data_IF_745106686458
#
_entry.id   IF_745106686458
#
_cell.length_a   1.000
_cell.length_b   1.000
_cell.length_c   1.000
_cell.angle_alpha   90.00
_cell.angle_beta   90.00
_cell.angle_gamma   90.00
#
_symmetry.space_group_name_H-M   'P 1'
#
loop_
_entity.id
_entity.type
_entity.pdbx_description
1 polymer ?
#
# COMPACT_ATOMS: atom_id res chain seq x y z
N UNK A 1 15.47 -109.75 -51.16
CA UNK A 1 14.06 -109.63 -50.24
C UNK A 1 14.01 -109.11 -49.66
N UNK A 2 12.70 -108.60 -49.21
CA UNK A 2 11.86 -107.48 -48.44
C UNK A 2 12.54 -105.94 -48.94
N UNK A 3 11.67 -105.03 -48.97
CA UNK A 3 11.40 -103.87 -49.19
C UNK A 3 10.53 -103.26 -47.77
N UNK A 4 10.87 -102.22 -47.47
CA UNK A 4 10.30 -101.20 -46.74
C UNK A 4 10.41 -99.62 -47.00
N UNK A 5 9.72 -98.79 -46.97
CA UNK A 5 9.44 -97.39 -46.82
C UNK A 5 9.88 -97.38 -45.43
N UNK A 6 9.73 -96.17 -45.11
CA UNK A 6 9.08 -94.50 -45.28
C UNK A 6 9.95 -93.55 -44.23
N UNK A 7 9.76 -92.60 -44.92
CA UNK A 7 9.95 -90.77 -44.07
C UNK A 7 10.70 -90.16 -43.95
N UNK A 8 11.29 -88.92 -45.13
CA UNK A 8 11.93 -88.11 -45.02
C UNK A 8 11.01 -86.86 -44.12
N UNK A 9 11.84 -86.07 -43.00
CA UNK A 9 11.35 -84.81 -42.75
C UNK A 9 12.54 -83.88 -42.83
N UNK A 10 12.34 -82.98 -44.28
CA UNK A 10 13.18 -82.10 -44.38
C UNK A 10 12.89 -81.06 -43.37
N UNK A 11 14.21 -80.76 -42.68
CA UNK A 11 14.41 -79.92 -41.75
C UNK A 11 14.79 -78.48 -42.36
N UNK A 12 13.60 -77.65 -42.83
CA UNK A 12 13.92 -76.06 -43.25
C UNK A 12 14.83 -75.50 -42.20
N UNK A 13 15.84 -74.66 -42.69
CA UNK A 13 16.85 -73.30 -42.37
C UNK A 13 15.90 -72.53 -41.88
N UNK A 14 16.03 -72.14 -40.83
CA UNK A 14 15.97 -70.28 -40.68
C UNK A 14 16.77 -69.46 -40.52
N UNK A 15 17.17 -69.07 -41.37
CA UNK A 15 18.61 -67.64 -41.33
C UNK A 15 18.42 -66.47 -40.38
N UNK A 16 18.84 -66.29 -39.33
CA UNK A 16 18.75 -65.30 -38.51
C UNK A 16 18.03 -63.92 -38.86
N UNK A 17 16.83 -63.16 -38.80
CA UNK A 17 16.48 -61.97 -39.45
C UNK A 17 17.92 -61.05 -38.94
N UNK A 18 18.04 -60.06 -40.10
CA UNK A 18 19.34 -59.11 -39.36
C UNK A 18 18.32 -57.86 -38.96
N UNK A 19 18.86 -57.88 -37.49
CA UNK A 19 18.36 -56.67 -36.42
C UNK A 19 18.82 -55.39 -37.67
N UNK A 20 18.37 -54.37 -38.10
CA UNK A 20 18.13 -53.22 -38.11
C UNK A 20 18.74 -52.45 -37.10
N UNK A 21 19.80 -52.00 -36.86
CA UNK A 21 20.16 -50.79 -35.89
C UNK A 21 19.51 -49.64 -36.70
N UNK A 22 18.30 -49.27 -35.80
CA UNK A 22 18.03 -48.05 -36.38
C UNK A 22 18.83 -46.74 -35.03
N UNK A 23 19.92 -46.04 -35.50
CA UNK A 23 20.36 -45.11 -34.90
C UNK A 23 19.56 -43.82 -34.68
N UNK A 24 19.41 -44.02 -33.60
CA UNK A 24 18.61 -42.94 -33.21
C UNK A 24 19.36 -41.92 -33.22
N UNK A 25 19.38 -41.14 -33.98
CA UNK A 25 20.00 -39.24 -33.79
C UNK A 25 19.19 -38.60 -33.32
N UNK A 26 19.76 -38.30 -31.53
CA UNK A 26 19.21 -37.28 -30.98
C UNK A 26 19.44 -36.02 -31.64
N UNK A 27 18.49 -35.23 -32.64
CA UNK A 27 18.73 -34.24 -32.23
C UNK A 27 19.21 -33.46 -30.82
N UNK A 28 20.37 -32.53 -30.81
CA UNK A 28 19.68 -31.47 -30.06
C UNK A 28 19.36 -30.34 -30.55
N UNK A 29 18.02 -30.40 -29.54
CA UNK A 29 16.74 -29.18 -29.71
C UNK A 29 17.91 -28.08 -29.12
N UNK A 30 17.84 -26.99 -30.61
CA UNK A 30 18.54 -25.93 -30.30
C UNK A 30 17.67 -25.04 -28.50
N UNK A 31 18.97 -24.56 -27.87
CA UNK A 31 18.48 -23.81 -26.73
C UNK A 31 17.72 -22.28 -27.39
N UNK A 32 16.45 -22.38 -27.14
CA UNK A 32 15.30 -21.57 -27.65
C UNK A 32 15.47 -20.78 -26.30
N UNK A 33 15.77 -19.88 -25.63
CA UNK A 33 15.36 -19.10 -24.78
C UNK A 33 13.90 -18.73 -25.50
N UNK A 34 12.68 -19.24 -24.14
CA UNK A 34 11.50 -19.20 -24.18
C UNK A 34 11.22 -17.96 -23.37
N UNK A 35 10.08 -17.46 -24.04
CA UNK A 35 10.07 -16.24 -23.48
C UNK A 35 9.64 -16.14 -22.41
N UNK A 36 9.95 -14.97 -21.30
CA UNK A 36 9.50 -14.94 -19.85
C UNK A 36 7.69 -15.34 -20.16
N UNK A 37 7.53 -14.25 -20.70
CA UNK A 37 5.71 -13.59 -20.64
C UNK A 37 5.86 -13.04 -22.11
N UNK A 38 4.34 -12.48 -22.41
CA UNK A 38 3.90 -12.04 -23.68
C UNK A 38 3.14 -10.66 -23.24
N UNK A 39 3.13 -9.94 -23.85
CA UNK A 39 2.35 -8.37 -23.12
C UNK A 39 2.35 -8.04 -24.24
N UNK A 40 0.30 -7.96 -24.59
CA UNK A 40 -0.57 -7.94 -25.45
C UNK A 40 -0.84 -5.79 -25.12
N UNK A 41 -0.53 -5.58 -26.09
CA UNK A 41 -0.38 -4.06 -26.22
C UNK A 41 -1.87 -3.60 -27.39
N UNK A 42 -3.05 -2.62 -26.76
CA UNK A 42 -4.22 -2.39 -27.57
C UNK A 42 -4.34 -0.98 -27.45
N UNK A 43 -4.37 -0.11 -28.43
CA UNK A 43 -4.38 1.48 -28.27
C UNK A 43 -5.31 1.98 -29.30
N UNK A 44 -5.83 2.88 -29.21
CA UNK A 44 -7.14 3.92 -29.34
C UNK A 44 -6.86 5.30 -29.59
N UNK A 45 -7.57 5.81 -30.38
CA UNK A 45 -7.46 7.48 -30.64
C UNK A 45 -8.39 7.75 -29.30
N UNK A 46 -8.01 8.82 -28.66
CA UNK A 46 -8.23 9.82 -27.29
C UNK A 46 -8.93 10.64 -28.17
N UNK A 47 -10.02 11.73 -27.57
CA UNK A 47 -10.62 12.71 -28.01
C UNK A 47 -9.82 13.95 -27.63
N UNK A 48 -8.49 13.69 -27.21
CA UNK A 48 -7.73 14.58 -26.71
C UNK A 48 -6.77 14.64 -27.67
N UNK A 49 -5.95 15.74 -28.40
CA UNK A 49 -5.39 15.90 -29.66
C UNK A 49 -4.02 15.10 -29.39
N UNK A 50 -3.50 14.50 -29.99
CA UNK A 50 -2.59 13.52 -29.83
C UNK A 50 -2.25 12.72 -28.59
N UNK A 51 -3.06 12.53 -27.60
CA UNK A 51 -2.83 11.64 -26.71
C UNK A 51 -3.53 9.95 -27.48
N UNK A 52 -3.49 8.96 -26.80
CA UNK A 52 -3.61 8.08 -26.85
C UNK A 52 -4.31 7.08 -25.64
N UNK A 53 -5.30 6.15 -25.61
CA UNK A 53 -5.80 5.14 -25.11
C UNK A 53 -5.08 4.19 -24.88
N UNK A 54 -4.78 3.48 -23.74
CA UNK A 54 -3.78 2.02 -23.58
C UNK A 54 -4.74 0.85 -23.27
N UNK A 55 -4.89 0.09 -23.80
CA UNK A 55 -4.89 -1.74 -22.66
C UNK A 55 -3.79 -2.57 -22.80
N UNK A 56 -3.20 -2.93 -21.97
CA UNK A 56 -1.83 -3.35 -21.94
C UNK A 56 -2.21 -4.50 -20.83
N UNK A 57 -1.65 -6.02 -21.75
CA UNK A 57 -2.36 -7.52 -21.21
C UNK A 57 -1.35 -8.16 -20.91
N UNK A 58 -0.87 -8.69 -19.81
CA UNK A 58 -0.07 -9.81 -19.57
C UNK A 58 -0.51 -11.18 -20.03
N UNK A 59 0.12 -12.12 -19.93
CA UNK A 59 -0.14 -13.45 -20.03
C UNK A 59 0.08 -14.51 -18.57
N UNK A 60 -0.63 -15.60 -18.67
CA UNK A 60 -0.07 -16.47 -17.13
C UNK A 60 1.31 -16.23 -16.50
N UNK A 61 2.35 -15.63 -17.04
CA UNK A 61 3.45 -15.92 -16.70
C UNK A 61 4.48 -14.63 -15.96
N UNK A 62 5.76 -14.61 -15.80
CA UNK A 62 6.48 -13.30 -15.22
C UNK A 62 6.39 -12.59 -16.39
N UNK A 63 5.89 -11.34 -16.49
CA UNK A 63 6.07 -10.01 -17.42
C UNK A 63 6.71 -8.91 -16.71
N UNK A 64 7.68 -8.45 -17.29
CA UNK A 64 8.38 -7.10 -17.08
C UNK A 64 8.35 -6.13 -17.90
N UNK A 65 7.28 -4.73 -17.90
CA UNK A 65 7.01 -3.94 -18.93
C UNK A 65 7.81 -2.21 -17.81
N UNK A 66 8.08 -1.75 -19.22
CA UNK A 66 8.28 0.02 -18.36
C UNK A 66 7.16 0.37 -19.10
N UNK A 67 6.51 1.79 -18.75
CA UNK A 67 5.98 2.87 -19.84
C UNK A 67 6.45 3.82 -19.51
N UNK A 68 7.03 4.31 -20.58
CA UNK A 68 7.73 5.45 -20.42
C UNK A 68 7.25 6.83 -21.21
N UNK A 69 6.79 7.80 -20.87
CA UNK A 69 6.38 9.21 -21.52
C UNK A 69 7.21 9.78 -21.71
N UNK A 70 7.93 10.49 -22.93
CA UNK A 70 8.97 11.29 -23.21
C UNK A 70 8.42 12.12 -24.43
N UNK A 71 9.04 13.22 -24.18
CA UNK A 71 8.62 14.43 -25.35
C UNK A 71 8.34 13.77 -26.39
N UNK A 72 7.05 14.06 -27.11
CA UNK A 72 6.52 13.67 -27.91
C UNK A 72 5.95 11.69 -28.18
N UNK A 73 6.19 11.61 -26.85
CA UNK A 73 6.15 10.00 -27.46
C UNK A 73 5.98 9.34 -25.91
N UNK A 74 5.10 8.39 -26.27
CA UNK A 74 4.78 7.07 -25.42
C UNK A 74 5.33 5.82 -25.90
N UNK A 75 5.93 5.25 -25.08
CA UNK A 75 7.08 4.10 -25.12
C UNK A 75 6.71 2.88 -24.56
N UNK A 76 6.70 1.54 -24.60
CA UNK A 76 6.20 0.07 -24.01
C UNK A 76 7.45 -0.30 -24.25
N UNK A 77 7.92 -0.68 -23.22
CA UNK A 77 9.40 -1.26 -23.37
C UNK A 77 9.27 -2.38 -22.27
N UNK A 78 9.50 -3.85 -23.19
CA UNK A 78 10.09 -4.97 -22.28
C UNK A 78 10.96 -5.01 -22.14
N UNK A 79 11.25 -5.45 -20.45
CA UNK A 79 12.59 -6.26 -19.87
C UNK A 79 12.33 -7.63 -19.98
N UNK A 80 14.09 -7.86 -19.74
CA UNK A 80 14.32 -9.52 -19.36
C UNK A 80 13.86 -10.22 -20.41
N UNK A 81 13.46 -11.10 -20.50
CA UNK A 81 13.05 -12.07 -21.40
C UNK A 81 11.68 -12.27 -21.85
N UNK A 82 10.36 -10.76 -21.46
CA UNK A 82 8.89 -10.34 -22.04
C UNK A 82 9.29 -9.91 -23.30
N UNK A 83 7.86 -10.28 -24.08
CA UNK A 83 8.02 -10.13 -25.32
C UNK A 83 6.58 -8.95 -25.82
N UNK A 84 6.60 -8.04 -26.26
CA UNK A 84 5.44 -7.47 -26.70
C UNK A 84 4.92 -7.94 -27.96
N UNK A 85 3.75 -7.78 -28.33
CA UNK A 85 2.56 -8.18 -29.26
C UNK A 85 1.64 -6.79 -29.18
N UNK A 86 1.91 -6.13 -30.23
CA UNK A 86 1.30 -5.18 -30.74
C UNK A 86 -0.29 -5.61 -31.89
N UNK A 87 -1.37 -5.26 -30.52
CA UNK A 87 -2.54 -5.28 -31.61
C UNK A 87 -2.80 -4.32 -32.58
N UNK A 88 -2.36 -5.44 -34.00
CA UNK A 88 -2.76 -4.85 -35.48
C UNK A 88 -4.50 -4.30 -35.64
N UNK A 89 -5.29 -4.42 -34.79
CA UNK A 89 -6.80 -3.82 -34.84
C UNK A 89 -6.33 -2.77 -33.90
N UNK A 90 -5.34 -2.26 -33.11
CA UNK A 90 -5.35 -0.81 -32.82
C UNK A 90 -5.60 0.00 -33.78
N UNK A 91 -6.45 1.19 -33.36
CA UNK A 91 -6.54 2.90 -34.14
C UNK A 91 -6.26 4.32 -33.00
N UNK A 92 -4.77 3.71 -33.24
CA UNK A 92 -4.69 5.07 -31.78
C UNK A 92 -4.37 6.60 -32.54
N UNK A 93 -4.81 6.74 -33.66
CA UNK A 93 -4.65 8.04 -34.13
C UNK A 93 -3.45 8.81 -34.40
N UNK A 94 -2.63 8.05 -34.34
CA UNK A 94 -1.18 8.78 -34.17
C UNK A 94 -0.29 7.42 -35.17
N UNK A 95 1.05 7.88 -35.49
CA UNK A 95 2.03 6.79 -35.97
C UNK A 95 2.42 5.94 -35.00
N UNK A 96 2.51 4.81 -35.26
CA UNK A 96 3.35 3.71 -33.91
C UNK A 96 4.17 2.63 -34.94
N UNK A 97 5.38 2.32 -33.85
CA UNK A 97 6.61 1.61 -34.34
C UNK A 97 6.84 0.97 -33.71
N UNK A 98 6.10 -0.46 -33.90
CA UNK A 98 6.43 -1.62 -33.18
C UNK A 98 7.62 -2.51 -33.16
N UNK A 99 7.92 -3.14 -32.37
CA UNK A 99 8.84 -4.38 -32.14
C UNK A 99 8.29 -5.41 -30.91
N UNK A 100 8.73 -6.23 -30.61
CA UNK A 100 8.97 -7.07 -30.13
C UNK A 100 9.58 -6.85 -28.35
N UNK A 101 10.30 -5.54 -28.34
CA UNK A 101 10.95 -5.12 -27.56
C UNK A 101 10.84 -4.15 -26.66
N UNK A 102 9.92 -3.05 -27.75
CA UNK A 102 9.41 -1.64 -27.65
C UNK A 102 8.07 -1.47 -28.51
N UNK A 103 7.52 -0.37 -28.34
CA UNK A 103 6.50 0.14 -28.86
C UNK A 103 6.33 1.41 -28.57
N UNK A 104 6.85 1.90 -29.83
CA UNK A 104 6.52 3.57 -30.13
C UNK A 104 5.26 4.36 -30.49
N UNK A 105 4.60 4.94 -30.19
CA UNK A 105 3.96 5.92 -30.41
C UNK A 105 4.13 7.29 -30.22
N UNK A 106 3.82 7.54 -31.35
CA UNK A 106 4.10 9.26 -31.84
C UNK A 106 2.96 10.21 -30.91
N UNK A 107 2.97 10.06 -29.85
CA UNK A 107 1.82 10.69 -29.55
C UNK A 107 2.07 11.68 -28.40
N UNK A 108 1.84 13.09 -29.50
CA UNK A 108 2.85 14.36 -28.78
C UNK A 108 1.89 14.54 -27.55
N UNK A 109 0.74 14.60 -27.29
CA UNK A 109 0.14 14.56 -25.75
C UNK A 109 0.05 13.40 -24.79
N UNK A 110 0.81 12.47 -25.24
CA UNK A 110 1.15 11.48 -24.15
C UNK A 110 -0.20 10.36 -23.83
N UNK A 111 -0.59 9.65 -22.57
CA UNK A 111 -1.49 8.88 -22.15
C UNK A 111 -2.74 9.51 -21.93
N UNK A 112 -3.90 9.33 -22.38
CA UNK A 112 -5.03 9.58 -21.93
C UNK A 112 -5.96 8.77 -20.84
N UNK A 113 -6.08 7.35 -21.49
CA UNK A 113 -6.16 6.72 -20.34
C UNK A 113 -5.20 5.11 -20.33
N UNK A 114 -5.26 4.65 -19.52
CA UNK A 114 -4.31 3.67 -19.25
C UNK A 114 -5.40 2.54 -18.47
N UNK A 115 -5.38 1.46 -19.17
CA UNK A 115 -5.84 -0.29 -18.38
C UNK A 115 -4.73 -1.06 -18.38
N UNK A 116 -4.32 -2.01 -17.44
CA UNK A 116 -2.82 -2.24 -17.09
C UNK A 116 -3.22 -3.93 -16.73
N UNK A 117 -3.52 -5.02 -16.80
CA UNK A 117 -3.91 -6.70 -16.43
C UNK A 117 -3.07 -7.91 -17.00
N UNK A 118 -2.20 -7.88 -15.84
CA UNK A 118 -0.85 -8.66 -15.85
C UNK A 118 -1.07 -10.37 -16.18
N UNK A 119 -2.33 -10.79 -14.93
CA UNK A 119 -2.67 -12.04 -14.81
C UNK A 119 -1.88 -13.11 -13.99
N UNK A 120 -1.54 -13.97 -14.29
CA UNK A 120 -0.55 -14.37 -13.37
C UNK A 120 0.75 -14.27 -13.33
N UNK A 121 1.18 -14.76 -12.45
CA UNK A 121 3.15 -15.00 -12.72
C UNK A 121 4.38 -13.97 -11.79
N UNK A 122 4.84 -13.85 -11.81
CA UNK A 122 6.02 -12.34 -11.19
C UNK A 122 5.88 -11.06 -12.00
N UNK A 123 4.73 -10.60 -12.05
CA UNK A 123 4.70 -9.45 -12.38
C UNK A 123 5.39 -8.21 -12.37
N UNK A 124 6.07 -7.17 -12.96
CA UNK A 124 6.99 -5.74 -12.94
C UNK A 124 6.11 -4.58 -13.80
N UNK A 125 5.06 -3.69 -13.63
CA UNK A 125 4.91 -2.54 -13.88
C UNK A 125 5.54 -1.29 -13.42
N UNK A 126 6.41 -0.95 -14.60
CA UNK A 126 6.74 0.73 -14.20
C UNK A 126 6.16 1.46 -15.52
N UNK A 127 5.70 2.52 -14.30
CA UNK A 127 5.48 3.98 -15.20
C UNK A 127 5.56 5.09 -15.09
N UNK A 128 6.20 5.68 -16.07
CA UNK A 128 7.25 6.54 -15.97
C UNK A 128 6.89 7.84 -16.92
N UNK A 129 6.26 8.73 -16.30
CA UNK A 129 6.18 10.33 -17.19
C UNK A 129 6.84 11.51 -16.66
N UNK A 130 7.59 11.90 -17.83
CA UNK A 130 8.80 13.04 -17.86
C UNK A 130 7.94 14.34 -18.16
N UNK A 131 8.23 15.22 -16.95
CA UNK A 131 7.54 16.15 -16.76
C UNK A 131 5.97 15.96 -16.96
N UNK A 132 5.15 16.94 -16.67
CA UNK A 132 3.73 17.02 -16.59
C UNK A 132 2.87 16.15 -17.45
N UNK A 133 2.22 15.54 -16.65
CA UNK A 133 1.28 14.79 -17.63
C UNK A 133 -0.27 14.72 -16.50
N UNK A 134 -1.28 14.56 -17.33
CA UNK A 134 -2.62 14.18 -17.12
C UNK A 134 -3.65 12.86 -17.39
N UNK A 135 -3.29 12.04 -16.53
CA UNK A 135 -3.56 10.84 -16.76
C UNK A 135 -5.60 11.21 -16.62
N UNK A 136 -6.22 10.68 -17.32
CA UNK A 136 -7.65 10.15 -17.21
C UNK A 136 -8.05 9.28 -16.34
N UNK A 137 -8.66 8.29 -16.44
CA UNK A 137 -8.79 6.53 -16.11
C UNK A 137 -7.18 5.83 -16.12
N UNK A 138 -6.52 5.33 -15.11
CA UNK A 138 -5.61 4.89 -14.62
C UNK A 138 -6.17 3.58 -13.78
N UNK A 139 -6.12 2.64 -14.85
CA UNK A 139 -6.34 0.88 -13.88
C UNK A 139 -4.99 0.37 -13.84
N UNK A 140 -5.42 -0.43 -12.79
CA UNK A 140 -4.10 -1.96 -12.64
C UNK A 140 -4.61 -3.03 -12.27
N UNK A 141 -4.35 -3.86 -12.79
CA UNK A 141 -4.66 -5.33 -11.78
C UNK A 141 -3.26 -5.81 -12.18
N UNK A 142 -2.94 -6.77 -11.17
CA UNK A 142 -1.47 -7.31 -11.71
C UNK A 142 -1.70 -8.80 -11.55
N UNK A 143 -2.61 -9.23 -10.73
CA UNK A 143 -3.75 -10.57 -10.63
C UNK A 143 -2.55 -11.62 -9.22
N UNK A 144 -2.26 -12.88 -9.83
CA UNK A 144 -1.91 -13.67 -8.85
C UNK A 144 -0.33 -14.07 -8.83
N UNK A 145 0.47 -13.95 -7.87
CA UNK A 145 1.82 -13.76 -7.90
C UNK A 145 2.33 -12.69 -7.17
N UNK A 146 3.40 -13.25 -6.59
CA UNK A 146 4.67 -11.39 -6.11
C UNK A 146 5.02 -10.31 -7.00
N UNK A 147 4.44 -9.59 -7.30
CA UNK A 147 4.35 -8.33 -8.46
C UNK A 147 4.80 -7.39 -7.67
N UNK A 148 4.89 -6.47 -8.81
CA UNK A 148 5.90 -5.26 -8.57
C UNK A 148 4.91 -3.99 -9.08
N UNK A 149 4.42 -3.38 -8.95
CA UNK A 149 4.37 -1.88 -9.23
C UNK A 149 4.77 -0.39 -9.20
N UNK A 150 5.24 -0.05 -10.50
CA UNK A 150 5.70 1.56 -10.00
C UNK A 150 5.29 2.65 -10.73
N UNK A 151 4.38 3.36 -9.78
CA UNK A 151 4.22 4.73 -10.58
C UNK A 151 4.85 6.07 -10.24
N UNK A 152 5.83 6.45 -10.76
CA UNK A 152 6.74 7.68 -10.94
C UNK A 152 6.35 9.29 -11.76
N UNK A 153 5.90 10.00 -10.52
CA UNK A 153 6.06 11.70 -10.75
C UNK A 153 7.13 12.00 -11.62
N UNK A 154 7.55 12.80 -12.05
CA UNK A 154 8.26 13.81 -12.78
C UNK A 154 9.53 14.34 -11.80
N UNK A 155 10.63 14.22 -12.12
CA UNK A 155 11.58 14.23 -11.06
C UNK A 155 11.85 15.79 -10.79
N UNK A 156 11.88 16.94 -12.21
CA UNK A 156 12.24 18.17 -11.84
C UNK A 156 11.33 18.88 -11.16
N UNK A 157 11.82 19.51 -10.09
CA UNK A 157 11.24 20.38 -9.66
C UNK A 157 10.05 20.62 -9.01
N UNK A 158 9.43 20.61 -7.82
CA UNK A 158 8.49 21.32 -7.27
C UNK A 158 7.33 22.40 -8.69
N UNK A 159 6.01 22.42 -8.72
CA UNK A 159 5.37 21.28 -8.73
C UNK A 159 4.94 20.32 -9.99
N UNK A 160 6.20 19.79 -10.76
CA UNK A 160 5.78 19.09 -11.83
C UNK A 160 5.64 17.66 -11.59
N UNK A 161 3.86 17.63 -11.20
CA UNK A 161 3.01 16.44 -10.60
C UNK A 161 2.46 15.98 -11.74
N UNK A 162 2.57 14.42 -11.54
CA UNK A 162 1.52 13.29 -12.35
C UNK A 162 0.27 13.52 -12.39
N UNK A 163 -0.59 14.39 -12.80
CA UNK A 163 -2.44 13.90 -12.11
C UNK A 163 -2.97 12.90 -12.92
N UNK A 164 -3.69 12.19 -11.82
CA UNK A 164 -4.28 10.82 -12.28
C UNK A 164 -5.27 11.44 -11.99
N UNK A 165 -6.73 11.58 -12.80
CA UNK A 165 -8.25 11.75 -12.55
C UNK A 165 -9.11 10.54 -11.66
N UNK A 166 -8.50 9.18 -12.33
CA UNK A 166 -9.09 8.27 -11.14
C UNK A 166 -7.79 6.87 -11.37
N UNK A 167 -7.75 6.58 -10.38
CA UNK A 167 -6.68 5.71 -9.98
C UNK A 167 -7.18 4.67 -9.18
N UNK A 168 -7.05 3.16 -10.07
CA UNK A 168 -7.44 2.07 -9.23
C UNK A 168 -6.17 1.23 -9.74
N UNK A 169 -5.91 0.46 -8.35
CA UNK A 169 -5.01 -0.68 -8.42
C UNK A 169 -5.55 -1.71 -7.80
N UNK A 170 -4.95 -2.82 -8.40
CA UNK A 170 -5.45 -4.48 -7.56
C UNK A 170 -4.29 -5.14 -7.69
N UNK A 171 -3.74 -5.85 -6.41
CA UNK A 171 -3.17 -6.99 -6.62
C UNK A 171 -2.86 -7.94 -6.72
N UNK A 172 -4.39 -7.78 -6.24
CA UNK A 172 -4.98 -9.41 -6.01
C UNK A 172 -4.03 -10.14 -4.70
N UNK A 173 -2.96 -11.36 -5.27
CA UNK A 173 -2.71 -12.28 -4.37
C UNK A 173 -1.50 -12.54 -4.51
N UNK A 174 -0.35 -12.73 -3.25
CA UNK A 174 1.23 -12.50 -3.82
C UNK A 174 1.64 -11.48 -2.54
N UNK A 175 2.59 -11.62 -2.24
CA UNK A 175 3.57 -10.87 -1.87
C UNK A 175 4.26 -9.57 -2.45
N UNK A 176 3.36 -8.33 -2.65
CA UNK A 176 3.52 -7.55 -3.38
C UNK A 176 4.06 -6.28 -3.00
N UNK A 177 4.60 -6.09 -3.85
CA UNK A 177 5.32 -4.72 -3.87
C UNK A 177 4.43 -3.26 -4.82
N UNK A 178 3.71 -2.34 -4.44
CA UNK A 178 2.86 -0.80 -4.73
C UNK A 178 3.71 -0.02 -4.34
N UNK A 179 4.19 0.81 -5.30
CA UNK A 179 5.01 2.30 -5.06
C UNK A 179 4.05 3.20 -5.83
N UNK A 180 3.64 4.55 -5.29
CA UNK A 180 3.43 5.81 -5.91
C UNK A 180 4.07 6.75 -5.12
N UNK A 181 5.07 7.54 -6.28
CA UNK A 181 5.77 8.76 -6.22
C UNK A 181 5.46 9.97 -6.80
N UNK A 182 5.60 11.29 -5.93
CA UNK A 182 5.05 12.28 -6.03
C UNK A 182 3.91 12.43 -7.59
N UNK A 183 2.91 11.61 -7.30
CA UNK A 183 1.96 12.17 -8.12
C UNK A 183 0.50 12.89 -7.24
N UNK A 184 -0.09 13.27 -8.24
CA UNK A 184 -1.45 14.04 -7.62
C UNK A 184 -2.46 13.12 -7.79
N UNK A 185 -3.36 12.84 -6.87
CA UNK A 185 -4.73 11.62 -7.61
C UNK A 185 -5.82 12.43 -7.09
N UNK A 186 -6.84 12.66 -8.34
CA UNK A 186 -8.01 13.04 -7.75
C UNK A 186 -8.95 12.33 -6.83
N UNK A 187 -8.40 11.00 -6.93
CA UNK A 187 -8.85 9.69 -5.93
C UNK A 187 -7.91 8.90 -6.63
N UNK A 188 -7.87 7.92 -5.63
CA UNK A 188 -7.14 6.45 -5.41
C UNK A 188 -7.64 5.75 -4.55
N UNK A 189 -7.85 4.07 -5.50
CA UNK A 189 -7.92 2.68 -4.73
C UNK A 189 -6.66 2.42 -4.64
N UNK A 190 -6.33 1.66 -4.04
CA UNK A 190 -5.35 0.12 -4.05
C UNK A 190 -5.88 -0.82 -3.30
N UNK A 191 -5.56 -1.64 -3.38
CA UNK A 191 -6.07 -2.86 -2.92
C UNK A 191 -4.60 -4.02 -3.37
N UNK A 192 -4.39 -5.00 -2.08
CA UNK A 192 -3.04 -5.60 -2.39
C UNK A 192 -3.70 -7.17 -2.25
N UNK A 193 -5.01 -7.44 -1.55
CA UNK A 193 -5.14 -8.78 -1.71
C UNK A 193 -4.83 -9.72 0.23
N UNK A 194 -4.63 -10.38 -0.38
CA UNK A 194 -3.76 -12.04 0.45
C UNK A 194 -2.18 -11.89 -0.10
N UNK A 195 -1.28 -11.43 1.12
CA UNK A 195 0.01 -11.95 1.03
C UNK A 195 0.66 -10.87 2.00
N UNK A 196 2.24 -10.48 2.09
CA UNK A 196 2.58 -10.56 2.77
C UNK A 196 3.00 -9.06 2.05
N UNK A 197 2.18 -7.71 1.70
CA UNK A 197 2.10 -6.51 1.23
C UNK A 197 3.21 -5.23 1.47
N UNK A 198 3.47 -4.53 0.56
CA UNK A 198 4.38 -3.78 0.95
C UNK A 198 3.33 -2.08 0.14
N UNK A 199 2.85 -1.35 0.55
CA UNK A 199 2.63 -0.16 -0.26
C UNK A 199 3.32 1.11 0.51
N UNK A 200 3.88 2.02 -0.98
CA UNK A 200 4.76 3.10 -0.19
C UNK A 200 4.40 3.73 -0.98
N UNK A 201 3.50 5.19 -0.68
CA UNK A 201 2.88 6.59 -0.91
C UNK A 201 3.74 7.66 -0.78
N UNK A 202 4.44 7.69 -1.35
CA UNK A 202 5.28 9.70 -1.28
C UNK A 202 5.31 10.50 -2.04
N UNK A 203 4.97 11.64 -1.56
CA UNK A 203 4.61 12.93 -1.74
C UNK A 203 3.64 12.82 -3.04
N UNK A 204 2.43 12.28 -2.64
CA UNK A 204 0.73 12.14 -3.12
C UNK A 204 0.37 13.73 -2.80
N UNK A 205 -0.80 13.79 -3.89
CA UNK A 205 -1.28 14.95 -3.05
C UNK A 205 -2.38 15.11 -4.12
N UNK A 206 -3.99 15.42 -3.36
CA UNK A 206 -4.98 16.14 -4.30
C UNK A 206 -6.31 15.15 -3.34
N UNK A 207 -7.33 14.58 -3.99
CA UNK A 207 -8.04 13.77 -3.56
C UNK A 207 -8.32 12.55 -2.98
N UNK A 208 -9.48 12.10 -2.41
CA UNK A 208 -9.34 11.31 -1.39
C UNK A 208 -8.28 9.90 -1.53
N UNK A 209 -7.73 9.42 -0.52
CA UNK A 209 -7.04 7.89 -1.10
C UNK A 209 -7.20 7.21 0.11
N UNK A 210 -7.75 5.71 -0.49
CA UNK A 210 -7.78 4.67 0.60
C UNK A 210 -7.06 3.60 -0.57
N UNK A 211 -6.58 2.82 0.95
CA UNK A 211 -5.87 1.90 0.73
C UNK A 211 -6.86 0.15 1.94
N UNK A 212 -6.39 -0.80 0.80
CA UNK A 212 -6.81 -2.22 1.77
C UNK A 212 -5.79 -3.08 1.82
N UNK A 213 -5.20 -3.36 2.33
CA UNK A 213 -4.12 -4.09 2.22
C UNK A 213 -4.36 -5.79 2.35
N UNK A 214 -5.31 -6.35 3.29
CA UNK A 214 -6.29 -7.45 3.44
C UNK A 214 -5.56 -8.51 4.07
N UNK A 215 -5.13 -9.48 3.86
CA UNK A 215 -4.66 -10.69 4.47
C UNK A 215 -3.66 -10.87 4.41
N UNK A 216 -2.71 -11.14 5.96
CA UNK A 216 -0.82 -11.32 5.76
C UNK A 216 -0.13 -10.42 6.74
N UNK A 217 1.30 -10.61 6.67
CA UNK A 217 1.62 -9.19 7.52
C UNK A 217 1.88 -7.95 6.40
N UNK A 218 1.53 -7.04 6.47
CA UNK A 218 1.57 -5.73 5.47
C UNK A 218 2.30 -4.46 6.03
N UNK A 219 2.61 -3.78 5.17
CA UNK A 219 3.22 -2.93 5.93
C UNK A 219 2.85 -1.44 4.60
N UNK A 220 2.04 -0.59 5.29
CA UNK A 220 2.07 0.55 4.61
C UNK A 220 2.76 1.99 5.23
N UNK A 221 3.61 2.29 3.87
CA UNK A 221 4.58 3.54 3.93
C UNK A 221 3.97 4.81 4.12
N UNK A 222 3.37 5.98 4.45
CA UNK A 222 2.93 7.05 3.62
C UNK A 222 3.58 8.13 4.20
N UNK A 223 4.47 8.82 3.08
CA UNK A 223 5.60 9.60 3.42
C UNK A 223 5.21 11.06 2.63
N UNK A 224 4.72 12.45 3.31
CA UNK A 224 4.77 13.51 2.66
C UNK A 224 4.04 13.88 1.96
N UNK A 225 2.11 12.97 2.47
CA UNK A 225 1.10 12.89 1.51
C UNK A 225 0.17 13.88 1.33
N UNK A 226 -0.32 14.65 0.75
CA UNK A 226 -1.57 15.33 1.31
C UNK A 226 -2.89 15.07 0.87
N UNK A 227 -3.96 14.53 1.20
CA UNK A 227 -5.01 14.17 0.42
C UNK A 227 -6.18 14.96 1.05
N UNK A 228 -7.52 15.60 0.38
CA UNK A 228 -8.45 15.62 1.33
C UNK A 228 -9.03 14.59 2.43
N UNK A 229 -9.08 13.19 1.82
CA UNK A 229 -8.88 11.98 3.06
C UNK A 229 -7.75 11.38 2.59
N UNK A 230 -7.83 10.47 3.54
CA UNK A 230 -6.87 9.26 3.70
C UNK A 230 -7.65 8.20 4.56
N UNK A 231 -7.68 6.93 3.60
CA UNK A 231 -8.30 5.69 4.80
C UNK A 231 -7.14 4.94 4.23
N UNK A 232 -6.98 3.89 5.70
CA UNK A 232 -6.20 2.50 5.53
C UNK A 232 -6.74 1.69 6.39
N UNK A 233 -7.32 0.31 5.48
CA UNK A 233 -7.59 -0.88 6.01
C UNK A 233 -6.76 -1.63 5.97
N UNK A 234 -5.75 -2.30 7.51
CA UNK A 234 -4.51 -2.99 7.56
C UNK A 234 -5.14 -4.47 7.27
N UNK A 235 -6.46 -5.03 7.48
CA UNK A 235 -6.94 -5.94 7.34
C UNK A 235 -6.71 -7.25 8.43
N UNK A 236 -5.81 -8.43 7.79
CA UNK A 236 -5.71 -9.56 9.13
C UNK A 236 -4.49 -10.06 8.98
N UNK A 237 -3.83 -9.68 10.15
CA UNK A 237 -2.12 -10.02 10.35
C UNK A 237 -1.28 -9.19 11.41
N UNK A 238 -0.10 -9.43 11.59
CA UNK A 238 0.61 -8.31 12.19
C UNK A 238 1.31 -7.44 11.32
N UNK A 239 0.12 -6.32 11.26
CA UNK A 239 0.34 -5.08 10.19
C UNK A 239 1.04 -4.12 10.23
N UNK A 240 2.21 -3.27 9.61
CA UNK A 240 2.26 -2.12 9.77
C UNK A 240 2.12 -0.82 8.82
N UNK A 241 1.87 0.44 9.61
CA UNK A 241 1.30 1.43 9.66
C UNK A 241 2.25 2.52 10.01
N UNK A 242 2.79 3.33 8.73
CA UNK A 242 4.12 4.29 9.51
C UNK A 242 3.95 5.94 8.32
N UNK A 243 3.59 6.23 9.20
CA UNK A 243 3.56 8.15 8.45
C UNK A 243 4.69 9.17 8.85
N UNK A 244 4.91 9.24 7.89
CA UNK A 244 6.77 9.50 7.98
C UNK A 244 6.37 11.18 7.24
N UNK A 245 7.32 12.18 7.19
CA UNK A 245 7.26 13.62 6.49
C UNK A 245 6.36 14.36 6.52
N UNK A 246 5.86 15.02 5.80
CA UNK A 246 5.20 16.22 6.28
C UNK A 246 3.63 15.75 5.78
N UNK A 247 2.71 15.13 6.39
CA UNK A 247 1.51 14.54 5.99
C UNK A 247 0.24 15.83 6.29
N UNK A 248 -0.64 15.78 5.46
CA UNK A 248 -1.60 16.73 5.70
C UNK A 248 -3.10 15.46 5.42
N UNK A 249 -3.91 15.42 6.07
CA UNK A 249 -5.17 15.05 5.45
C UNK A 249 -6.51 15.90 5.78
N UNK A 250 -7.25 15.89 4.93
CA UNK A 250 -8.67 16.85 5.36
C UNK A 250 -7.72 18.37 4.95
N UNK A 251 -9.64 19.05 4.91
CA UNK A 251 -9.54 20.68 4.81
C UNK A 251 -10.31 21.37 5.42
N UNK A 252 -10.37 22.54 5.25
CA UNK A 252 -11.58 23.69 5.60
C UNK A 252 -11.66 24.55 4.48
N UNK A 253 -13.16 24.34 3.76
CA UNK A 253 -13.52 25.49 2.88
C UNK A 253 -14.70 26.51 3.48
N UNK A 254 -14.07 27.64 3.88
CA UNK A 254 -15.06 28.35 4.10
C UNK A 254 -15.33 28.24 5.86
N UNK A 255 -15.95 27.95 6.38
CA UNK A 255 -16.50 27.16 7.53
C UNK A 255 -16.75 25.75 7.56
N UNK A 256 -16.70 24.84 6.60
CA UNK A 256 -17.40 23.34 6.69
C UNK A 256 -15.68 22.85 6.57
N UNK A 257 -15.73 22.12 7.35
CA UNK A 257 -14.62 20.79 7.69
C UNK A 257 -14.78 19.55 6.92
N UNK A 258 -13.92 19.73 6.34
CA UNK A 258 -13.90 17.85 5.44
C UNK A 258 -12.81 17.11 5.45
N UNK A 259 -13.17 15.93 5.16
CA UNK A 259 -12.12 14.55 4.93
C UNK A 259 -11.75 14.42 6.40
N UNK A 260 -10.38 13.70 6.64
CA UNK A 260 -9.90 13.25 8.12
C UNK A 260 -8.71 11.86 7.62
N UNK A 261 -8.46 11.19 8.54
CA UNK A 261 -7.58 10.17 8.12
C UNK A 261 -7.86 8.96 8.89
N UNK A 262 -8.17 8.17 8.37
CA UNK A 262 -9.10 6.87 8.93
C UNK A 262 -7.72 5.52 8.98
N UNK A 263 -7.47 5.20 10.08
CA UNK A 263 -7.14 3.67 9.99
C UNK A 263 -7.30 3.05 11.18
N UNK A 264 -7.97 1.37 9.80
CA UNK A 264 -8.40 0.37 10.70
C UNK A 264 -6.85 -0.73 10.91
N UNK A 265 -6.64 -1.28 11.86
CA UNK A 265 -5.58 -2.27 12.01
C UNK A 265 -6.25 -3.88 11.42
N UNK A 266 -7.60 -4.19 12.13
CA UNK A 266 -8.24 -5.23 12.26
C UNK A 266 -7.97 -6.60 12.95
N UNK A 267 -7.30 -7.51 12.72
CA UNK A 267 -7.25 -8.67 13.59
C UNK A 267 -5.65 -9.05 13.14
N UNK A 268 -4.89 -9.11 14.35
CA UNK A 268 -3.54 -9.06 15.01
C UNK A 268 -2.93 -8.27 15.38
N UNK A 269 -1.72 -8.66 15.55
CA UNK A 269 -0.78 -7.50 16.62
C UNK A 269 0.12 -5.98 15.65
N UNK A 270 -0.98 -5.42 15.46
CA UNK A 270 -0.78 -4.12 14.57
C UNK A 270 0.03 -3.10 15.20
N UNK A 271 1.01 -2.06 14.42
CA UNK A 271 1.90 -1.25 14.44
C UNK A 271 1.69 -0.23 13.84
N UNK A 272 0.73 0.74 14.30
CA UNK A 272 0.90 1.85 13.99
C UNK A 272 1.91 3.32 14.12
N UNK A 273 2.77 4.01 13.35
CA UNK A 273 3.45 4.92 13.99
C UNK A 273 3.33 6.05 13.20
N UNK A 274 3.84 7.24 14.02
CA UNK A 274 4.11 8.94 13.34
C UNK A 274 5.10 9.10 13.78
N UNK A 275 6.23 9.57 12.86
CA UNK A 275 7.44 9.96 13.11
C UNK A 275 7.82 11.49 12.82
N UNK A 276 6.97 11.23 11.34
CA UNK A 276 7.06 12.82 10.74
C UNK A 276 5.89 13.88 11.22
N UNK A 277 5.97 14.79 10.68
CA UNK A 277 4.56 15.72 10.59
C UNK A 277 3.20 15.38 10.36
N UNK A 278 2.69 14.92 10.89
CA UNK A 278 1.16 14.52 10.69
C UNK A 278 -0.17 15.33 11.18
N UNK A 279 -0.46 16.27 10.14
CA UNK A 279 -1.63 17.19 10.09
C UNK A 279 -3.64 16.67 9.46
N UNK A 280 -4.42 16.46 10.67
CA UNK A 280 -5.16 15.86 10.28
C UNK A 280 -6.32 17.00 10.17
N UNK A 281 -7.08 17.45 9.94
CA UNK A 281 -7.93 18.30 9.42
C UNK A 281 -9.29 17.85 9.42
N UNK A 282 -10.53 18.04 10.18
CA UNK A 282 -11.53 17.25 10.87
C UNK A 282 -11.60 16.41 11.74
N UNK A 283 -11.41 15.01 11.74
CA UNK A 283 -11.77 13.49 12.13
C UNK A 283 -10.42 13.06 11.63
N UNK A 284 -9.84 12.43 13.23
CA UNK A 284 -8.58 11.29 13.49
C UNK A 284 -9.83 10.15 13.70
N UNK A 285 -9.51 9.11 13.08
CA UNK A 285 -9.49 7.57 13.52
C UNK A 285 -9.24 6.97 13.30
N UNK A 286 -9.06 6.35 14.69
CA UNK A 286 -7.75 4.86 14.43
C UNK A 286 -8.41 3.91 15.14
N UNK A 287 -8.84 2.35 14.92
CA UNK A 287 -9.35 1.36 15.46
C UNK A 287 -8.61 0.61 15.08
N UNK A 288 -7.55 -0.23 16.15
CA UNK A 288 -6.45 -1.14 15.96
C UNK A 288 -7.11 -2.70 16.38
N UNK A 289 -8.36 -2.74 16.79
CA UNK A 289 -8.93 -3.92 16.59
C UNK A 289 -8.74 -5.14 17.80
N UNK A 290 -8.46 -6.40 17.32
CA UNK A 290 -8.06 -7.96 18.12
C UNK A 290 -6.73 -7.59 17.72
N UNK A 291 -5.81 -7.80 18.57
CA UNK A 291 -4.73 -8.18 18.81
C UNK A 291 -3.68 -7.61 20.35
N UNK A 292 -2.79 -7.22 20.23
CA UNK A 292 -1.64 -6.93 21.15
C UNK A 292 -1.20 -5.44 20.27
N UNK A 293 -2.22 -4.75 20.30
CA UNK A 293 -1.40 -3.55 19.47
C UNK A 293 -0.46 -2.27 19.70
N UNK A 294 -0.58 -1.57 18.79
CA UNK A 294 0.35 -0.59 19.40
C UNK A 294 0.66 0.57 18.24
N UNK A 295 -0.05 1.72 19.12
CA UNK A 295 -0.03 3.00 18.58
C UNK A 295 1.26 4.00 19.27
N UNK A 296 2.33 4.37 18.34
CA UNK A 296 3.08 4.98 18.77
C UNK A 296 3.56 6.03 18.20
N UNK A 297 3.70 7.16 18.52
CA UNK A 297 4.09 9.24 17.89
C UNK A 297 5.12 9.64 18.73
N UNK A 298 5.91 9.46 17.37
CA UNK A 298 7.18 10.55 17.71
C UNK A 298 7.39 11.74 19.35
N UNK A 299 8.43 12.72 19.63
CA UNK A 299 8.03 13.36 19.65
C UNK A 299 8.63 14.23 18.88
N UNK A 300 7.99 15.88 19.12
CA UNK A 300 8.76 16.28 17.84
C UNK A 300 10.56 17.05 18.20
N UNK A 301 10.91 17.15 17.62
CA UNK A 301 12.46 17.18 17.36
C UNK A 301 13.19 18.26 18.44
N UNK A 302 12.18 19.58 18.31
CA UNK A 302 12.45 20.49 19.13
C UNK A 302 11.15 21.23 19.71
N UNK A 303 11.43 21.72 20.66
CA UNK A 303 10.68 22.47 22.07
C UNK A 303 9.34 23.31 21.06
N UNK A 304 9.94 24.13 20.19
CA UNK A 304 9.30 25.18 18.81
C UNK A 304 8.55 24.28 17.73
N UNK A 305 9.07 23.21 17.22
CA UNK A 305 8.35 22.16 16.42
C UNK A 305 6.92 22.20 16.72
N UNK A 306 5.94 22.31 15.26
CA UNK A 306 4.91 21.60 15.54
C UNK A 306 4.48 20.41 15.86
N UNK A 307 3.69 19.83 16.41
CA UNK A 307 3.58 18.41 17.65
C UNK A 307 3.49 17.10 16.13
N UNK A 308 4.54 16.08 16.04
CA UNK A 308 4.34 14.86 15.81
C UNK A 308 2.89 15.05 14.97
N UNK A 309 1.72 14.71 15.84
CA UNK A 309 0.55 14.40 15.04
C UNK A 309 -0.33 15.80 15.93
N UNK A 310 -1.17 16.17 15.12
CA UNK A 310 -1.83 17.33 15.12
C UNK A 310 -3.16 17.15 14.63
N UNK A 311 -4.33 17.40 15.52
CA UNK A 311 -5.58 17.35 14.99
C UNK A 311 -6.43 18.58 15.05
N UNK A 312 -7.04 18.83 14.21
CA UNK A 312 -7.93 20.04 14.62
C UNK A 312 -9.38 20.15 13.44
N UNK A 313 -10.37 20.31 13.97
CA UNK A 313 -11.52 20.27 13.30
C UNK A 313 -13.14 21.21 14.46
N UNK A 314 -14.07 20.69 14.44
CA UNK A 314 -15.20 21.26 14.25
C UNK A 314 -15.46 21.68 15.91
N UNK A 315 -15.40 22.71 16.92
CA UNK A 315 -15.34 22.78 18.13
C UNK A 315 -16.24 21.88 18.66
N UNK A 316 -16.16 21.42 19.77
CA UNK A 316 -17.28 20.43 20.31
C UNK A 316 -17.32 19.55 20.47
N UNK A 317 -17.02 18.65 18.77
CA UNK A 317 -16.76 17.63 18.51
C UNK A 317 -15.85 16.52 19.11
N UNK A 318 -15.70 15.11 18.83
CA UNK A 318 -14.89 14.06 18.99
C UNK A 318 -14.17 14.24 17.35
N UNK A 319 -12.84 14.95 17.30
CA UNK A 319 -12.02 15.07 16.35
C UNK A 319 -10.74 14.09 16.55
N UNK A 320 -10.53 13.71 17.34
CA UNK A 320 -9.72 12.27 17.79
C UNK A 320 -10.48 11.44 18.31
N UNK A 321 -10.99 9.81 17.50
CA UNK A 321 -11.37 8.95 18.42
C UNK A 321 -9.69 7.80 18.02
N UNK A 322 -9.35 7.03 18.99
CA UNK A 322 -8.50 6.17 18.80
C UNK A 322 -9.39 5.19 19.89
N UNK A 323 -9.19 4.32 18.95
CA UNK A 323 -9.43 2.55 19.83
C UNK A 323 -8.59 1.33 19.62
N UNK A 324 -8.42 0.47 20.48
CA UNK A 324 -7.18 -0.51 20.78
C UNK A 324 -8.30 -1.39 20.39
N UNK A 325 -9.09 -2.08 21.42
CA UNK A 325 -10.37 -3.12 20.72
C UNK A 325 -9.84 -4.34 22.26
N UNK A 326 -9.30 -5.01 21.44
CA UNK A 326 -9.19 -6.39 22.40
C UNK A 326 -7.94 -7.04 22.35
N UNK A 327 -7.23 -7.06 23.57
CA UNK A 327 -5.60 -7.43 24.29
C UNK A 327 -4.86 -6.42 24.76
N UNK A 328 -3.42 -6.71 24.97
CA UNK A 328 -2.56 -5.78 25.65
C UNK A 328 -2.05 -4.88 24.98
N UNK A 329 -2.73 -3.43 24.98
CA UNK A 329 -2.43 -2.36 23.68
C UNK A 329 -1.15 -1.59 24.58
N UNK A 330 -0.94 -1.06 23.32
CA UNK A 330 0.23 -0.09 23.87
C UNK A 330 -0.15 1.52 23.11
N UNK A 331 -0.97 2.57 23.82
CA UNK A 331 -0.43 3.53 22.98
C UNK A 331 0.46 4.30 23.79
N UNK A 332 1.74 4.95 22.90
CA UNK A 332 2.85 5.75 23.20
C UNK A 332 2.89 6.92 22.61
N UNK A 333 2.75 8.50 23.00
CA UNK A 333 2.93 9.89 22.90
C UNK A 333 4.25 9.71 23.43
N UNK A 334 4.93 10.46 22.59
CA UNK A 334 6.01 11.07 22.82
C UNK A 334 7.09 10.07 22.69
N UNK A 335 7.46 9.34 21.46
CA UNK A 335 8.69 7.86 21.56
C UNK A 335 9.85 8.71 21.20
N UNK A 336 10.85 8.72 21.07
CA UNK A 336 12.21 9.25 20.74
C UNK A 336 13.20 9.59 21.73
N UNK A 337 13.94 10.59 21.12
CA UNK A 337 14.64 11.63 22.01
C UNK A 337 14.00 13.38 21.96
N UNK A 338 13.15 13.69 20.97
CA UNK A 338 12.75 14.43 20.31
C UNK A 338 11.90 15.53 21.96
N UNK A 339 12.41 16.65 22.01
CA UNK A 339 11.49 17.59 23.33
C UNK A 339 10.32 18.68 23.12
N UNK A 340 10.04 18.15 21.23
CA UNK A 340 8.76 19.05 20.96
C UNK A 340 7.60 18.39 21.50
N UNK A 341 6.25 18.86 21.10
CA UNK A 341 5.13 18.05 21.60
C UNK A 341 4.78 16.93 20.75
N UNK A 342 4.27 16.16 21.19
CA UNK A 342 4.04 14.52 20.28
C UNK A 342 2.79 15.05 19.56
N UNK A 343 1.98 15.24 20.43
CA UNK A 343 0.59 15.46 19.98
C UNK A 343 -0.27 16.93 20.19
N UNK A 344 -0.59 17.29 19.07
CA UNK A 344 -1.52 18.24 19.92
C UNK A 344 -3.17 18.23 19.06
N UNK A 345 -3.94 18.31 19.93
CA UNK A 345 -5.72 18.06 19.34
C UNK A 345 -6.51 18.94 20.25
N UNK A 346 -6.72 19.94 18.83
CA UNK A 346 -7.15 21.36 19.53
C UNK A 346 -8.55 20.82 20.34
N UNK A 347 -9.13 20.17 19.68
CA UNK A 347 -10.80 19.80 20.29
C UNK A 347 -10.93 18.59 21.67
N UNK A 348 -11.91 17.86 21.18
CA UNK A 348 -12.26 16.26 21.98
C UNK A 348 -11.19 15.65 21.49
N UNK A 349 -10.59 14.56 22.87
CA UNK A 349 -10.10 13.30 22.47
C UNK A 349 -10.76 12.29 22.90
N UNK A 350 -11.15 11.19 22.71
CA UNK A 350 -11.71 9.71 23.09
C UNK A 350 -10.79 8.87 22.59
N UNK A 351 -9.81 8.43 23.82
CA UNK A 351 -9.10 7.23 23.71
C UNK A 351 -9.54 5.94 24.58
N UNK A 352 -9.68 4.50 23.87
CA UNK A 352 -10.64 3.93 24.32
C UNK A 352 -9.95 2.38 24.25
N UNK A 353 -9.46 2.31 25.61
CA UNK A 353 -8.03 0.95 25.14
C UNK A 353 -8.89 -0.54 25.12
N UNK A 354 -9.71 -0.38 25.64
CA UNK A 354 -10.48 -1.71 25.49
C UNK A 354 -10.67 -3.06 26.58
N UNK A 355 -10.06 -3.77 25.82
CA UNK A 355 -10.27 -5.21 27.19
C UNK A 355 -9.00 -5.52 26.72
N UNK A 356 -8.02 -6.04 27.80
CA UNK A 356 -6.81 -6.52 28.29
C UNK A 356 -6.30 -5.67 29.06
N UNK A 357 -4.77 -6.52 29.30
CA UNK A 357 -3.95 -5.37 30.50
C UNK A 357 -3.16 -4.42 29.11
N UNK A 358 -4.12 -3.20 29.53
CA UNK A 358 -3.71 -2.28 28.63
C UNK A 358 -2.37 -1.12 29.27
N UNK A 359 -1.53 -0.15 28.00
CA UNK A 359 -0.30 0.29 28.71
C UNK A 359 -0.75 2.20 27.74
N UNK A 360 -1.14 2.66 28.81
CA UNK A 360 -0.59 4.01 28.51
C UNK A 360 0.43 5.12 28.89
N UNK A 361 1.45 5.58 27.53
CA UNK A 361 2.43 6.31 28.02
C UNK A 361 2.18 7.84 27.22
N UNK A 362 2.52 9.20 28.10
CA UNK A 362 1.96 10.16 27.26
C UNK A 362 3.22 11.35 27.92
N UNK A 363 3.97 12.00 26.87
CA UNK A 363 4.79 12.84 27.21
C UNK A 363 4.70 14.04 25.83
N UNK A 364 4.80 14.93 26.42
CA UNK A 364 4.74 16.22 25.52
C UNK A 364 3.93 16.49 25.20
N UNK A 365 2.33 16.22 25.37
CA UNK A 365 1.13 15.87 24.58
C UNK A 365 0.54 16.99 25.00
N UNK A 366 -0.04 17.84 23.98
CA UNK A 366 -1.28 18.82 24.13
C UNK A 366 -2.62 18.31 23.96
N UNK A 367 -3.81 18.08 24.54
CA UNK A 367 -5.04 18.06 24.55
C UNK A 367 -6.16 18.99 25.29
N UNK A 368 -6.80 19.78 23.84
CA UNK A 368 -7.66 20.72 24.23
C UNK A 368 -8.96 20.11 25.65
N UNK A 369 -9.48 18.84 25.16
CA UNK A 369 -10.11 17.66 26.29
C UNK A 369 -9.54 16.30 25.74
N UNK A 370 -9.10 15.66 26.87
CA UNK A 370 -8.84 14.32 26.63
C UNK A 370 -10.08 13.45 27.83
N UNK A 371 -10.50 12.40 26.98
CA UNK A 371 -11.32 11.82 27.52
C UNK A 371 -10.71 10.26 27.61
N UNK A 372 -9.64 9.78 28.46
CA UNK A 372 -8.89 8.38 28.22
C UNK A 372 -9.85 7.06 29.15
N UNK A 373 -10.38 6.32 28.73
CA UNK A 373 -10.76 4.91 29.16
C UNK A 373 -9.84 3.68 29.32
N UNK A 374 -9.22 3.16 30.30
CA UNK A 374 -8.49 2.17 29.84
C UNK A 374 -9.31 1.11 29.52
N UNK A 375 -10.63 0.82 30.57
CA UNK A 375 -11.26 -0.47 30.17
C UNK A 375 -11.38 -1.44 30.79
N UNK A 376 -11.71 -2.61 30.09
CA UNK A 376 -11.67 -4.29 31.42
C UNK A 376 -10.40 -4.54 31.35
N UNK A 377 -9.80 -4.83 32.96
CA UNK A 377 -8.43 -5.55 32.47
C UNK A 377 -7.38 -4.94 33.90
N UNK A 378 -6.59 -5.06 33.45
CA UNK A 378 -4.97 -4.78 34.58
C UNK A 378 -4.67 -3.67 33.98
N UNK A 379 -4.89 -2.15 34.12
CA UNK A 379 -4.29 -1.53 32.90
C UNK A 379 -3.44 -0.44 33.50
N UNK A 380 -2.40 -0.11 33.10
CA UNK A 380 -0.95 0.73 33.13
C UNK A 380 -0.85 1.93 32.91
N UNK A 381 -1.12 3.12 33.52
CA UNK A 381 -0.32 4.47 33.12
C UNK A 381 1.21 4.16 33.29
N UNK A 382 2.15 4.39 31.93
CA UNK A 382 3.34 4.21 32.15
C UNK A 382 4.00 4.91 32.76
N UNK A 383 4.36 6.30 33.27
CA UNK A 383 4.47 7.73 33.51
C UNK A 383 4.00 8.85 33.95
N UNK A 384 4.55 9.54 34.59
CA UNK A 384 4.49 10.27 35.23
C UNK A 384 3.45 11.90 34.38
N UNK A 385 2.44 12.22 34.27
CA UNK A 385 2.11 12.95 33.26
C UNK A 385 1.88 14.35 33.60
N UNK A 386 1.88 14.98 34.66
CA UNK A 386 2.15 15.71 35.50
C UNK A 386 3.63 16.80 35.39
N UNK A 387 4.43 15.58 35.80
CA UNK A 387 5.99 15.55 34.89
C UNK A 387 5.99 15.58 33.74
N UNK A 388 5.81 15.06 33.28
CA UNK A 388 5.91 15.02 31.40
C UNK A 388 5.59 16.24 30.41
N UNK A 389 5.31 17.48 30.93
CA UNK A 389 4.83 18.20 29.92
C UNK A 389 3.89 17.71 29.30
N UNK A 390 2.50 17.41 29.91
CA UNK A 390 1.16 16.67 29.44
C UNK A 390 0.14 18.00 30.15
N UNK A 391 -0.04 18.27 28.62
CA UNK A 391 -1.37 19.84 29.12
C UNK A 391 -2.76 18.70 28.54
N UNK A 392 -3.96 18.88 29.49
CA UNK A 392 -4.95 18.86 29.33
C UNK A 392 -6.38 19.96 29.97
N UNK A 393 -7.06 19.80 28.86
CA UNK A 393 -8.12 21.35 29.03
C UNK A 393 -8.86 20.74 30.24
N UNK A 394 -10.32 21.83 30.85
CA UNK A 394 -11.00 21.52 31.81
C UNK A 394 -12.21 20.36 31.17
N UNK A 395 -12.37 19.71 32.21
CA UNK A 395 -13.15 18.24 32.10
C UNK A 395 -12.41 16.81 31.41
N UNK A 396 -11.49 16.98 31.40
CA UNK A 396 -10.43 16.01 30.77
C UNK A 396 -10.66 14.88 31.95
N UNK A 397 -10.30 13.41 31.54
CA UNK A 397 -11.21 12.55 32.60
C UNK A 397 -9.98 11.60 31.86
N UNK A 398 -9.27 10.49 33.09
CA UNK A 398 -8.93 9.24 32.54
C UNK A 398 -9.64 8.21 33.68
N UNK A 399 -9.99 7.26 33.11
CA UNK A 399 -11.24 6.56 33.74
C UNK A 399 -10.43 4.93 33.70
N UNK A 400 -10.23 4.80 34.95
CA UNK A 400 -10.01 2.78 34.94
C UNK A 400 -10.50 1.76 34.30
N UNK A 401 -11.85 1.73 34.96
CA UNK A 401 -13.37 0.90 34.41
C UNK A 401 -12.90 -0.10 35.02
N UNK A 402 -13.14 -1.74 34.47
CA UNK A 402 -13.36 -3.02 35.48
C UNK A 402 -11.75 -3.03 35.70
N UNK A 403 -11.22 -3.81 36.47
CA UNK A 403 -10.19 -3.87 37.22
C UNK A 403 -9.37 -3.80 38.05
N UNK A 404 -8.18 -3.41 37.88
CA UNK A 404 -7.04 -3.03 38.88
C UNK A 404 -5.57 -2.11 38.27
N UNK A 405 -6.64 -1.05 38.14
CA UNK A 405 -5.77 -0.42 36.99
C UNK A 405 -4.28 0.29 37.88
N UNK A 406 -3.08 0.81 37.28
CA UNK A 406 -1.98 0.93 38.45
C UNK A 406 -1.67 2.71 37.67
N UNK A 407 -1.57 3.28 38.98
CA UNK A 407 -0.74 4.73 38.24
C UNK A 407 0.82 4.51 38.64
N UNK A 408 1.43 4.99 37.72
CA UNK A 408 3.21 5.18 38.63
C UNK A 408 3.20 5.39 39.60
N UNK A 409 4.50 5.38 40.69
CA UNK A 409 4.64 5.69 42.45
C UNK A 409 5.25 7.28 41.90
N UNK A 410 4.80 8.13 42.53
CA UNK A 410 4.64 9.43 42.84
C UNK A 410 4.03 10.14 41.43
N UNK A 411 2.90 9.68 40.79
CA UNK A 411 2.48 9.83 40.11
C UNK A 411 1.75 11.75 39.95
N UNK A 412 1.90 12.42 39.26
CA UNK A 412 1.32 13.85 39.98
C UNK A 412 -0.05 13.97 38.03
N UNK A 413 -1.52 14.81 38.76
CA UNK A 413 -2.12 14.61 37.89
C UNK A 413 -2.13 15.68 37.23
N UNK A 414 -2.05 16.30 36.27
CA UNK A 414 -2.11 16.99 35.35
C UNK A 414 -3.62 18.16 35.10
N UNK A 415 -3.29 19.16 35.45
CA UNK A 415 -4.23 20.33 35.91
C UNK A 415 -5.54 19.74 35.21
N UNK A 416 -6.39 19.88 35.70
CA UNK A 416 -8.05 20.00 34.86
C UNK A 416 -8.43 18.19 34.47
N UNK A 417 -7.20 17.22 34.91
CA UNK A 417 -7.47 15.64 35.17
C UNK A 417 -8.27 15.09 35.73
N UNK A 418 -9.02 15.19 36.08
CA UNK A 418 -10.06 14.07 36.76
C UNK A 418 -9.98 12.14 36.49
N UNK A 419 -9.33 11.57 38.20
CA UNK A 419 -9.03 10.38 38.07
C UNK A 419 -10.38 9.72 38.73
N UNK A 420 -11.00 8.89 37.40
CA UNK A 420 -12.15 8.13 38.05
C UNK A 420 -12.06 6.28 37.88
N UNK A 421 -12.42 5.45 38.72
CA UNK A 421 -12.14 4.09 39.22
C UNK A 421 -10.56 3.86 39.18
N UNK A 422 -9.84 4.41 39.35
CA UNK A 422 -8.37 3.88 40.02
C UNK A 422 -7.90 4.31 41.29
N UNK A 423 -7.62 2.87 41.80
CA UNK A 423 -7.21 2.74 43.24
C UNK A 423 -6.70 3.36 43.83
#
# INVERSE_FOLDING_TARGET
MFSAKTFSRRRRTSAPAKAVERRLTLERLEEREVPAGIVSVFATQSNFAGTVNLVITGDDLDNQVDIVRESGQVKIIAQGTTVLHYDLSSTPGVSVTPTYTQITFNASGGIRDISITMGGGHDAVRVSAIGDHSFGNFGVNLGSGNDSFLLLGSSSTSPNINFVNSFSLDSDSGDDLVSVYKTALSGGTLSTGDGNDTVYLNDCVGGPISTSLGAGNDTLLVNSCRSDSFSADLGSGNDRASFSGNNRFGGLIGRTWFGGLTVVGGAGNDLLTFTGQTQVLNKLNIDLGVGNDRLLVAAAANSSDPATLSVDGPDGEINALIRLGTGNDLVRFGTGSGSGPSVNFADQTRLEMGSGDDALFIRNAIFNLLIALLGDGTDRVLNDWGGSGVTVGAGSKLHGGVGVDLLPSGWTTPPNLTILAIP
#
